data_IF_770329825680
#
_entry.id   IF_770329825680
#
_cell.length_a   1.000
_cell.length_b   1.000
_cell.length_c   1.000
_cell.angle_alpha   90.00
_cell.angle_beta   90.00
_cell.angle_gamma   90.00
#
_symmetry.space_group_name_H-M   'P 1'
#
loop_
_entity.id
_entity.type
_entity.pdbx_description
1 polymer ?
#
# COMPACT_ATOMS: atom_id res chain seq x y z
N UNK A 1 12.25 5.91 -15.26
CA UNK A 1 11.08 6.68 -14.10
C UNK A 1 11.00 6.97 -12.96
N UNK A 2 10.87 7.68 -12.12
CA UNK A 2 11.71 7.88 -10.57
C UNK A 2 10.99 6.70 -9.62
N UNK A 3 9.73 6.76 -10.01
CA UNK A 3 8.35 5.59 -9.95
C UNK A 3 9.04 4.28 -9.68
N UNK A 4 9.74 4.22 -10.75
CA UNK A 4 10.20 2.41 -10.81
C UNK A 4 11.25 2.04 -9.73
N UNK A 5 11.79 3.02 -9.94
CA UNK A 5 13.38 3.06 -8.97
C UNK A 5 12.83 3.29 -7.02
N UNK A 6 11.53 3.99 -7.06
CA UNK A 6 11.28 4.37 -5.86
C UNK A 6 10.60 3.20 -5.14
N UNK A 7 9.79 2.26 -6.23
CA UNK A 7 8.98 0.79 -6.09
C UNK A 7 9.84 -0.36 -5.71
N UNK A 8 11.30 -0.15 -6.73
CA UNK A 8 11.83 -1.34 -6.95
C UNK A 8 13.03 -1.06 -5.06
N UNK A 9 13.12 0.10 -5.24
CA UNK A 9 13.58 0.34 -3.54
C UNK A 9 12.94 -0.54 -2.28
N UNK A 10 11.92 -0.02 -2.39
CA UNK A 10 10.99 -0.17 -1.38
C UNK A 10 10.84 -1.89 -1.58
N UNK A 11 10.39 -2.67 -2.26
CA UNK A 11 10.26 -4.28 -2.70
C UNK A 11 11.87 -5.08 -2.05
N UNK A 12 12.93 -4.33 -2.71
CA UNK A 12 14.07 -5.06 -2.08
C UNK A 12 14.45 -4.52 -0.36
N UNK A 13 13.71 -3.67 0.00
CA UNK A 13 14.03 -3.01 1.32
C UNK A 13 13.16 -4.71 2.50
N UNK A 14 12.28 -4.86 1.76
CA UNK A 14 11.24 -5.99 2.61
C UNK A 14 11.31 -7.23 2.03
N UNK A 15 11.98 -8.01 0.89
CA UNK A 15 12.33 -8.69 0.57
C UNK A 15 13.42 -9.04 1.05
N UNK A 16 13.86 -9.83 2.58
CA UNK A 16 14.68 -9.97 3.32
C UNK A 16 15.79 -10.84 3.05
N UNK A 17 15.14 -12.06 2.37
CA UNK A 17 15.48 -13.25 2.18
C UNK A 17 16.09 -13.52 1.00
N UNK A 18 15.68 -12.00 -0.12
CA UNK A 18 16.09 -11.98 -1.93
C UNK A 18 15.54 -12.99 -1.92
N UNK A 19 14.34 -13.44 -1.91
CA UNK A 19 13.95 -15.08 -2.71
C UNK A 19 13.23 -14.21 -4.14
N UNK A 20 12.87 -12.92 -3.98
CA UNK A 20 12.41 -12.36 -5.19
C UNK A 20 11.13 -12.08 -4.93
N UNK A 21 9.99 -12.33 -4.14
CA UNK A 21 9.25 -12.60 -3.41
C UNK A 21 8.66 -11.75 -1.92
N UNK A 22 7.66 -11.31 -2.00
CA UNK A 22 7.24 -10.56 -0.69
C UNK A 22 5.69 -11.31 -0.45
N UNK A 23 5.38 -11.70 0.59
CA UNK A 23 4.71 -11.89 1.64
C UNK A 23 3.71 -11.28 2.24
N UNK A 24 1.88 -11.47 2.51
CA UNK A 24 1.32 -10.65 2.66
C UNK A 24 1.74 -9.47 3.37
N UNK A 25 2.66 -9.89 4.49
CA UNK A 25 2.56 -8.90 5.39
C UNK A 25 4.32 -8.24 5.31
N UNK A 26 4.73 -8.55 4.41
CA UNK A 26 6.32 -7.59 3.70
C UNK A 26 5.33 -6.95 2.88
N UNK A 27 4.36 -7.22 1.87
CA UNK A 27 3.57 -6.23 0.90
C UNK A 27 3.04 -5.37 1.72
N UNK A 28 1.90 -5.23 2.89
CA UNK A 28 1.04 -4.36 3.44
C UNK A 28 2.47 -3.59 4.42
N UNK A 29 3.61 -3.74 4.42
CA UNK A 29 4.73 -2.60 5.07
C UNK A 29 5.06 -1.89 3.47
N UNK A 30 5.14 -2.60 2.58
CA UNK A 30 5.33 -1.74 1.24
C UNK A 30 4.47 -0.54 0.85
N UNK A 31 3.22 -1.00 0.73
CA UNK A 31 1.93 -0.22 0.75
C UNK A 31 2.12 0.66 1.47
N UNK A 32 2.17 0.40 2.94
CA UNK A 32 2.13 1.58 4.14
C UNK A 32 3.75 2.25 3.60
N UNK A 33 4.46 1.90 3.78
CA UNK A 33 6.10 2.87 3.11
C UNK A 33 5.88 3.61 2.11
N UNK A 34 5.01 3.06 0.91
CA UNK A 34 4.62 4.04 -0.40
C UNK A 34 3.38 5.07 -0.33
N UNK A 35 2.64 4.95 0.25
CA UNK A 35 1.13 5.27 0.35
C UNK A 35 0.74 6.02 2.07
N UNK A 36 1.74 5.30 2.71
CA UNK A 36 0.94 6.30 4.10
C UNK A 36 0.19 5.56 4.59
N UNK A 37 -0.63 4.40 4.16
CA UNK A 37 -1.66 3.94 4.80
C UNK A 37 -1.97 2.59 4.89
N UNK A 38 -2.61 1.84 5.92
CA UNK A 38 -2.47 0.85 5.67
C UNK A 38 -3.48 -0.22 4.73
N UNK A 39 -3.68 -0.83 3.88
CA UNK A 39 -4.49 -1.37 3.12
C UNK A 39 -5.67 -2.36 4.21
N UNK A 40 -6.69 -2.44 3.30
CA UNK A 40 -7.38 -3.52 3.65
C UNK A 40 -7.27 -5.14 3.37
N UNK A 41 -7.65 -5.76 4.21
CA UNK A 41 -7.90 -6.94 2.97
C UNK A 41 -8.61 -6.95 1.39
N UNK A 42 -9.93 -6.22 1.77
CA UNK A 42 -10.22 -5.82 0.43
C UNK A 42 -9.78 -5.68 -0.81
N UNK A 43 -8.77 -4.40 -0.05
CA UNK A 43 -7.97 -3.72 -1.36
C UNK A 43 -6.62 -4.47 -1.65
N UNK A 44 -5.91 -5.36 -0.90
CA UNK A 44 -5.23 -6.06 -1.31
C UNK A 44 -5.79 -6.99 -2.43
N UNK A 45 -7.13 -7.37 -2.09
CA UNK A 45 -7.45 -8.90 -2.92
C UNK A 45 -8.00 -8.04 -4.32
N UNK A 46 -8.26 -6.93 -4.27
CA UNK A 46 -8.37 -6.52 -4.90
C UNK A 46 -7.23 -5.71 -6.21
N UNK A 47 -6.02 -5.57 -5.54
CA UNK A 47 -4.76 -4.88 -6.38
C UNK A 47 -4.34 -5.98 -7.12
N UNK A 48 -4.09 -7.26 -6.04
CA UNK A 48 -3.87 -9.03 -6.65
C UNK A 48 -4.33 -9.81 -7.13
N UNK A 49 -5.87 -9.52 -6.72
CA UNK A 49 -6.76 -11.04 -7.37
C UNK A 49 -6.54 -11.97 -6.28
N UNK A 50 -7.74 -13.07 -6.56
CA UNK A 50 -7.41 -14.04 -5.45
C UNK A 50 -6.34 -15.09 -5.42
N UNK A 51 -5.92 -15.58 -7.01
CA UNK A 51 -4.98 -15.92 -6.98
C UNK A 51 -3.76 -16.04 -6.28
N UNK A 52 -3.56 -14.49 -6.48
CA UNK A 52 -2.52 -14.15 -5.67
C UNK A 52 -2.22 -14.35 -4.48
N UNK A 53 -3.64 -13.71 -3.82
CA UNK A 53 -3.57 -14.02 -2.09
C UNK A 53 -3.34 -15.13 -1.62
N UNK A 54 -3.78 -16.30 -2.51
CA UNK A 54 -3.65 -17.66 -2.22
C UNK A 54 -2.36 -18.20 -2.17
N UNK A 55 -1.66 -17.79 -3.00
CA UNK A 55 -0.50 -18.25 -3.42
C UNK A 55 0.42 -17.54 -2.03
N UNK A 56 0.43 -16.56 -1.03
CA UNK A 56 0.73 -16.06 -0.47
C UNK A 56 2.18 -15.04 -0.90
N UNK A 57 2.49 -15.13 -2.04
CA UNK A 57 3.63 -14.86 -2.69
C UNK A 57 3.74 -14.01 -3.87
N UNK A 58 4.25 -12.80 -3.78
CA UNK A 58 4.13 -11.96 -4.67
C UNK A 58 4.89 -11.30 -4.96
N UNK A 59 5.47 -11.37 -6.51
CA UNK A 59 6.65 -11.55 -7.01
C UNK A 59 6.95 -9.86 -7.66
N UNK A 60 7.92 -9.29 -8.20
CA UNK A 60 8.18 -8.21 -8.78
C UNK A 60 7.39 -7.75 -9.49
N UNK A 61 6.75 -8.09 -10.54
CA UNK A 61 5.80 -7.77 -11.95
C UNK A 61 4.48 -7.60 -11.31
N UNK A 62 4.14 -8.21 -10.27
CA UNK A 62 2.76 -8.11 -9.83
C UNK A 62 2.68 -7.07 -8.60
N UNK A 63 3.92 -7.46 -8.24
CA UNK A 63 3.88 -5.93 -7.18
C UNK A 63 3.92 -4.73 -7.46
N UNK A 64 4.63 -4.33 -8.78
CA UNK A 64 4.65 -3.27 -9.40
C UNK A 64 3.46 -3.10 -10.27
N UNK A 65 2.91 -3.61 -11.05
CA UNK A 65 1.47 -3.83 -11.78
C UNK A 65 0.27 -3.15 -10.56
N UNK A 66 0.27 -3.94 -9.21
CA UNK A 66 -0.42 -3.21 -8.46
C UNK A 66 -0.06 -1.97 -7.90
N UNK A 67 0.96 -1.62 -7.57
CA UNK A 67 1.86 0.00 -6.48
C UNK A 67 1.21 0.83 -7.74
N UNK A 68 1.63 0.60 -9.23
CA UNK A 68 1.38 1.48 -10.57
C UNK A 68 -0.04 2.17 -10.30
N UNK A 69 -1.25 0.50 -10.79
CA UNK A 69 -2.72 1.04 -10.85
C UNK A 69 -3.03 1.67 -9.45
N UNK A 70 -2.64 1.73 -8.23
CA UNK A 70 -2.62 2.36 -7.48
C UNK A 70 -2.33 3.70 -7.17
N UNK A 71 -1.28 3.91 -7.67
CA UNK A 71 -0.78 5.57 -7.87
C UNK A 71 -1.72 6.26 -8.91
N UNK A 72 -1.96 5.22 -9.54
CA UNK A 72 -2.83 6.05 -10.70
C UNK A 72 -4.24 6.64 -10.66
N UNK A 73 -4.92 5.82 -9.69
CA UNK A 73 -6.20 5.49 -9.26
C UNK A 73 -6.17 6.73 -7.85
N UNK A 74 -5.28 6.49 -7.21
CA UNK A 74 -4.59 7.50 -6.27
C UNK A 74 -4.81 9.01 -6.76
N UNK A 75 -4.06 9.38 -8.03
CA UNK A 75 -3.47 11.27 -8.57
C UNK A 75 -5.15 10.99 -9.31
N UNK A 76 -6.24 10.01 -9.68
CA UNK A 76 -7.33 10.32 -9.96
C UNK A 76 -8.22 10.45 -9.35
N UNK A 77 -8.34 10.48 -8.05
CA UNK A 77 -9.24 10.20 -7.15
C UNK A 77 -9.33 11.49 -5.80
N UNK A 78 -11.03 11.75 -5.59
CA UNK A 78 -11.06 12.56 -4.79
C UNK A 78 -11.01 12.27 -3.45
N UNK A 79 -10.85 10.64 -3.62
CA UNK A 79 -10.95 9.95 -2.34
C UNK A 79 -9.76 10.22 -1.30
N UNK A 80 -8.66 10.91 -1.95
CA UNK A 80 -7.55 11.13 -1.91
C UNK A 80 -7.41 12.72 -1.00
N UNK A 81 -8.47 13.45 -1.05
CA UNK A 81 -8.58 14.74 -0.17
C UNK A 81 -9.61 14.09 0.72
N UNK A 82 -10.33 13.17 0.65
CA UNK A 82 -10.50 12.83 2.04
C UNK A 82 -9.83 12.05 3.03
N UNK A 83 -9.21 11.10 2.52
CA UNK A 83 -7.93 10.68 2.99
C UNK A 83 -6.94 11.53 3.60
N UNK A 84 -6.55 12.23 3.05
CA UNK A 84 -5.62 13.84 3.43
C UNK A 84 -5.84 14.49 4.55
N UNK A 85 -7.22 14.60 4.54
CA UNK A 85 -8.11 15.06 5.84
C UNK A 85 -8.44 14.31 6.75
N UNK A 86 -8.64 13.13 6.57
CA UNK A 86 -9.07 11.94 7.50
C UNK A 86 -7.25 11.72 8.35
N UNK A 87 -6.03 12.03 7.59
CA UNK A 87 -5.02 11.64 8.16
C UNK A 87 -4.33 12.95 8.61
N UNK A 88 -4.87 14.51 8.51
CA UNK A 88 -4.74 15.56 9.15
C UNK A 88 -5.50 15.05 10.32
N UNK A 89 -6.48 14.73 10.80
CA UNK A 89 -6.66 14.37 11.98
C UNK A 89 -6.72 13.24 13.00
N UNK A 90 -6.04 12.41 12.19
CA UNK A 90 -5.54 10.69 12.57
C UNK A 90 -4.12 11.22 13.38
N UNK A 91 -4.29 12.02 13.86
CA UNK A 91 -2.51 12.35 14.42
C UNK A 91 -2.01 11.22 14.92
N UNK A 92 -2.43 10.41 15.66
CA UNK A 92 -2.21 9.34 16.29
C UNK A 92 -1.98 7.62 15.33
N UNK A 93 -2.35 8.24 13.94
CA UNK A 93 -2.43 7.00 13.21
C UNK A 93 -3.02 5.42 13.63
N UNK A 94 -3.80 6.09 13.69
CA UNK A 94 -4.92 5.01 14.92
C UNK A 94 -5.80 4.41 13.79
N UNK A 95 -6.19 4.99 12.83
CA UNK A 95 -6.62 4.36 11.37
C UNK A 95 -8.31 4.94 11.92
N UNK A 96 -9.07 5.23 12.97
CA UNK A 96 -10.16 6.11 13.74
C UNK A 96 -9.68 7.24 14.20
N UNK A 97 -11.61 8.19 13.72
CA UNK A 97 -11.01 9.42 14.27
C UNK A 97 -12.08 9.53 15.80
N UNK A 98 -11.80 9.79 16.59
CA UNK A 98 -12.65 9.66 17.94
C UNK A 98 -13.40 11.80 17.69
N UNK A 99 -13.67 12.23 19.04
CA UNK A 99 -14.05 13.56 18.96
C UNK A 99 -13.10 14.33 19.80
N UNK A 100 -12.36 13.21 20.23
CA UNK A 100 -11.08 14.60 20.85
C UNK A 100 -9.70 14.60 19.39
N UNK A 101 -10.24 14.09 18.48
CA UNK A 101 -9.17 14.60 17.18
C UNK A 101 -9.71 15.24 16.53
N UNK A 102 -11.07 16.01 16.40
CA UNK A 102 -11.60 16.87 15.50
C UNK A 102 -12.05 18.37 16.27
N UNK A 103 -11.17 17.98 17.49
CA UNK A 103 -10.89 19.62 18.28
C UNK A 103 -10.26 20.76 17.37
#
# INVERSE_FOLDING_TARGET
CKFVQEFKAIFHKYDEDQDGFLDLHQTKLGVINLFGYKPSPYELLRLFGEKTMQEEQIGWDVFYDAMLRRKIDIGSSSVDEVRQAFKAFDRRSAGFLTLDDVK
#
